data_IF_437672760565
#
_entry.id   IF_437672760565
#
_cell.length_a   1.000
_cell.length_b   1.000
_cell.length_c   1.000
_cell.angle_alpha   90.00
_cell.angle_beta   90.00
_cell.angle_gamma   90.00
#
_symmetry.space_group_name_H-M   'P 1'
#
loop_
_entity.id
_entity.type
_entity.pdbx_description
1 polymer ?
#
# COMPACT_ATOMS: atom_id res chain seq x y z
N UNK A 1 8.35 -29.69 18.65
CA UNK A 1 7.71 -28.46 18.11
C UNK A 1 8.28 -27.15 18.72
N UNK A 2 8.15 -26.47 17.43
CA UNK A 2 8.97 -25.22 17.32
C UNK A 2 7.16 -24.41 17.90
N UNK A 3 7.96 -23.66 19.01
CA UNK A 3 6.61 -22.42 18.99
C UNK A 3 6.37 -21.28 18.50
N UNK A 4 5.24 -22.13 17.63
CA UNK A 4 4.53 -20.93 16.29
C UNK A 4 4.55 -19.91 16.93
N UNK A 5 5.25 -19.03 16.37
CA UNK A 5 5.14 -17.69 16.85
C UNK A 5 3.98 -17.18 16.86
N UNK A 6 3.10 -16.24 17.92
CA UNK A 6 1.67 -15.69 17.71
C UNK A 6 1.53 -14.67 17.04
N UNK A 7 0.68 -14.59 16.24
CA UNK A 7 0.47 -13.40 15.51
C UNK A 7 -0.40 -12.26 16.10
N UNK A 8 0.70 -10.85 16.32
CA UNK A 8 0.53 -9.89 16.59
C UNK A 8 -0.02 -8.63 15.88
N UNK A 9 -0.61 -7.55 16.46
CA UNK A 9 -1.48 -6.64 15.88
C UNK A 9 -0.96 -5.82 16.43
N UNK A 10 -0.41 -4.25 15.29
CA UNK A 10 0.25 -3.00 15.76
C UNK A 10 0.19 -2.61 15.14
N UNK A 11 -0.07 -0.66 15.35
CA UNK A 11 -0.56 0.35 14.70
C UNK A 11 0.58 0.32 13.44
N UNK A 12 0.17 0.36 12.35
CA UNK A 12 1.00 0.58 10.75
C UNK A 12 1.80 1.90 11.26
N UNK A 13 3.19 1.93 10.91
CA UNK A 13 3.85 2.92 11.17
C UNK A 13 4.82 3.26 10.11
N UNK A 14 5.10 4.36 9.29
CA UNK A 14 5.74 4.55 8.17
C UNK A 14 7.00 3.84 7.08
N UNK A 15 7.86 3.46 8.44
CA UNK A 15 8.70 2.11 8.40
C UNK A 15 8.07 0.87 7.34
N UNK A 16 6.56 0.58 7.89
CA UNK A 16 6.04 -0.77 7.14
C UNK A 16 5.76 -0.65 5.93
N UNK A 17 6.00 0.63 5.35
CA UNK A 17 5.06 0.72 3.71
C UNK A 17 5.91 -0.09 2.64
N UNK A 18 6.78 0.45 2.67
CA UNK A 18 7.64 -0.84 1.47
C UNK A 18 7.48 -2.28 1.83
N UNK A 19 7.07 -2.47 2.89
CA UNK A 19 7.27 -4.47 3.37
C UNK A 19 5.58 -4.67 3.06
N UNK A 20 4.61 -3.77 3.29
CA UNK A 20 2.94 -3.85 2.83
C UNK A 20 3.11 -3.56 1.68
N UNK A 21 3.70 -2.59 0.78
CA UNK A 21 3.55 -2.52 -0.66
C UNK A 21 3.88 -3.67 -1.55
N UNK A 22 5.00 -4.64 -0.78
CA UNK A 22 5.36 -5.93 -1.74
C UNK A 22 4.56 -6.81 -1.55
N UNK A 23 4.30 -7.05 -0.65
CA UNK A 23 2.69 -7.32 0.17
C UNK A 23 1.21 -7.24 -0.77
N UNK A 24 1.33 -6.05 -0.88
CA UNK A 24 -0.29 -5.53 -1.68
C UNK A 24 0.55 -6.12 -3.55
N UNK A 25 1.39 -5.75 -3.58
CA UNK A 25 1.83 -6.32 -5.16
C UNK A 25 1.66 -7.44 -5.78
N UNK A 26 2.37 -8.72 -4.41
CA UNK A 26 2.53 -9.81 -4.82
C UNK A 26 0.65 -10.78 -4.34
N UNK A 27 0.32 -9.72 -4.26
CA UNK A 27 -1.41 -10.13 -3.80
C UNK A 27 -2.65 -9.75 -5.07
N UNK A 28 -2.31 -8.50 -5.61
CA UNK A 28 -3.34 -7.84 -5.98
C UNK A 28 -2.61 -8.16 -7.94
N UNK A 29 -1.17 -8.29 -7.92
CA UNK A 29 -0.52 -8.47 -9.61
C UNK A 29 0.40 -9.46 -9.90
N UNK A 30 -0.24 -10.41 -9.28
CA UNK A 30 0.77 -11.92 -9.41
C UNK A 30 1.17 -11.99 -11.01
N UNK A 31 0.49 -11.35 -11.92
CA UNK A 31 0.89 -11.56 -13.13
C UNK A 31 1.79 -10.36 -13.65
N UNK A 32 1.99 -9.34 -12.69
CA UNK A 32 2.90 -8.43 -13.16
C UNK A 32 4.81 -8.81 -12.76
N UNK A 33 6.04 -8.60 -13.27
CA UNK A 33 6.83 -8.42 -12.31
C UNK A 33 7.40 -7.90 -11.30
N UNK A 34 8.08 -8.22 -10.36
CA UNK A 34 8.56 -7.52 -9.46
C UNK A 34 8.95 -6.21 -9.18
N UNK A 35 9.33 -5.21 -9.96
CA UNK A 35 9.41 -4.02 -10.40
C UNK A 35 7.90 -3.30 -10.71
N UNK A 36 6.85 -3.83 -11.51
CA UNK A 36 5.60 -3.27 -11.99
C UNK A 36 4.73 -3.61 -10.37
N UNK A 37 4.77 -4.62 -10.10
CA UNK A 37 4.01 -5.02 -8.50
C UNK A 37 4.45 -3.84 -7.86
N UNK A 38 5.85 -3.58 -7.40
CA UNK A 38 6.31 -2.37 -6.61
C UNK A 38 5.83 -1.24 -6.46
N UNK A 39 5.68 -0.83 -7.83
CA UNK A 39 5.48 0.67 -8.35
C UNK A 39 4.27 0.61 -8.40
N UNK A 40 3.36 -0.18 -8.82
CA UNK A 40 1.71 -0.24 -8.53
C UNK A 40 1.36 0.13 -7.55
N UNK A 41 1.47 -0.71 -6.71
CA UNK A 41 0.98 -0.92 -4.92
C UNK A 41 1.96 -0.06 -3.87
N UNK A 42 3.03 0.68 -4.30
CA UNK A 42 3.25 1.98 -3.94
C UNK A 42 2.31 3.01 -3.86
N UNK A 43 1.85 3.31 -5.48
CA UNK A 43 1.31 4.28 -5.70
C UNK A 43 -0.15 4.33 -4.54
N UNK A 44 -0.58 3.45 -4.74
CA UNK A 44 -2.04 2.75 -4.50
C UNK A 44 -2.38 2.37 -2.90
N UNK A 45 -0.85 1.90 -2.39
CA UNK A 45 -1.18 2.11 -0.74
C UNK A 45 -0.83 3.65 -0.26
N UNK A 46 -0.03 4.55 -1.06
CA UNK A 46 -0.05 5.61 -0.81
C UNK A 46 -1.15 6.62 -0.87
N UNK A 47 -2.05 6.48 -1.72
CA UNK A 47 -3.24 6.73 -2.05
C UNK A 47 -3.93 6.23 -0.69
N UNK A 48 -3.92 5.42 -0.57
CA UNK A 48 -5.46 4.31 0.63
C UNK A 48 -4.87 5.38 1.80
N UNK A 49 -3.21 5.14 2.13
CA UNK A 49 -3.08 5.91 3.44
C UNK A 49 -3.10 7.53 3.71
N UNK A 50 -3.19 7.92 2.51
CA UNK A 50 -3.74 9.60 2.37
C UNK A 50 -5.30 10.29 2.38
N UNK A 51 -6.30 8.91 2.51
CA UNK A 51 -7.18 8.88 3.15
C UNK A 51 -7.79 8.15 4.62
N UNK A 52 -6.87 7.61 4.89
CA UNK A 52 -6.79 6.59 6.06
C UNK A 52 -6.99 7.31 7.49
N UNK A 53 -7.68 6.95 8.53
CA UNK A 53 -7.96 7.79 9.91
C UNK A 53 -7.12 6.80 10.55
N UNK A 54 -7.38 5.73 10.56
CA UNK A 54 -6.04 4.52 11.24
C UNK A 54 -5.85 3.53 10.32
N UNK A 55 -4.64 2.32 10.91
CA UNK A 55 -4.09 1.65 10.33
C UNK A 55 -3.60 0.98 11.38
N UNK A 56 -3.48 -0.81 11.12
CA UNK A 56 -2.63 -1.61 11.68
C UNK A 56 -2.44 -2.75 10.78
N UNK A 57 -1.10 -3.56 11.31
CA UNK A 57 -0.40 -4.52 10.78
C UNK A 57 -0.57 -5.78 11.31
N UNK A 58 -0.84 -6.63 10.92
CA UNK A 58 -1.01 -7.95 11.01
C UNK A 58 0.38 -8.75 11.22
N UNK A 59 1.80 -9.07 11.94
CA UNK A 59 2.68 -9.57 12.22
C UNK A 59 3.23 -11.06 12.58
N UNK A 60 4.12 -11.38 12.53
CA UNK A 60 4.28 -13.04 13.16
C UNK A 60 6.05 -12.82 12.79
N UNK A 61 6.57 -13.32 13.09
CA UNK A 61 8.50 -13.74 13.07
C UNK A 61 8.77 -12.49 12.45
N UNK A 62 8.46 -10.98 12.98
CA UNK A 62 9.06 -9.55 12.11
C UNK A 62 8.19 -9.54 10.73
N UNK A 63 7.68 -10.49 9.90
CA UNK A 63 6.96 -10.98 8.70
C UNK A 63 5.59 -9.96 9.07
N UNK A 64 5.63 -8.95 7.73
CA UNK A 64 3.91 -8.67 7.93
C UNK A 64 3.44 -9.39 6.87
N UNK A 65 1.89 -9.54 7.35
CA UNK A 65 0.54 -10.78 6.70
C UNK A 65 0.27 -10.19 6.07
N UNK A 66 -0.34 -8.86 7.01
CA UNK A 66 -1.76 -8.14 6.50
C UNK A 66 -1.40 -6.28 6.75
N UNK A 67 -2.27 -5.69 6.56
CA UNK A 67 -2.41 -4.46 6.28
C UNK A 67 -4.10 -4.23 6.57
N UNK A 68 -4.38 -3.40 7.76
CA UNK A 68 -5.66 -2.57 7.70
C UNK A 68 -5.67 -1.45 7.56
N UNK A 69 -6.25 -0.92 6.47
CA UNK A 69 -6.96 0.78 6.39
C UNK A 69 -8.52 0.82 6.60
N UNK A 70 -8.64 1.83 7.69
CA UNK A 70 -9.31 2.89 7.86
C UNK A 70 -10.02 3.71 7.90
N UNK A 71 -10.92 4.13 6.98
CA UNK A 71 -11.37 5.60 7.02
C UNK A 71 -12.64 5.80 8.06
N UNK A 72 -12.53 6.61 8.69
CA UNK A 72 -13.81 6.74 9.37
C UNK A 72 -14.59 8.56 8.64
N UNK A 73 -16.10 7.82 8.23
CA UNK A 73 -16.51 9.25 7.56
C UNK A 73 -17.37 10.50 8.39
N UNK A 74 -16.35 11.31 8.16
CA UNK A 74 -16.62 12.94 9.07
C UNK A 74 -15.47 12.46 10.00
N UNK A 75 -14.58 12.31 10.19
CA UNK A 75 -13.27 12.65 10.79
C UNK A 75 -12.48 13.02 9.19
N UNK A 76 -11.35 13.77 10.39
CA UNK A 76 -10.09 14.26 9.99
C UNK A 76 -9.41 13.55 9.27
N UNK A 77 -8.40 13.01 8.21
CA UNK A 77 -7.12 12.33 7.87
C UNK A 77 -6.26 12.94 9.23
N UNK A 78 -5.50 12.21 10.06
CA UNK A 78 -4.45 13.09 10.41
C UNK A 78 -3.50 13.45 9.56
N UNK A 79 -3.17 14.60 10.06
CA UNK A 79 -2.40 15.28 9.00
C UNK A 79 -0.49 14.32 9.22
N UNK A 80 0.10 13.46 8.75
CA UNK A 80 0.83 12.53 8.88
C UNK A 80 1.47 11.73 7.65
N UNK A 81 2.84 12.07 7.73
CA UNK A 81 3.86 11.55 6.67
C UNK A 81 3.69 12.02 5.34
N UNK A 82 2.55 12.77 4.36
CA UNK A 82 3.14 13.11 3.39
C UNK A 82 2.78 12.24 2.30
N UNK A 83 1.12 11.50 2.49
CA UNK A 83 1.08 10.08 1.73
C UNK A 83 0.32 10.75 0.13
N UNK A 84 0.24 11.35 0.22
CA UNK A 84 -0.81 12.48 -0.95
C UNK A 84 0.34 12.98 -2.17
N UNK A 85 1.15 13.75 -1.10
CA UNK A 85 2.59 14.33 -1.84
C UNK A 85 3.56 12.74 -2.66
N UNK A 86 3.48 11.79 -1.69
CA UNK A 86 4.38 10.36 -2.02
C UNK A 86 3.72 9.59 -3.25
N UNK A 87 2.36 9.38 -3.09
CA UNK A 87 1.40 9.08 -4.14
C UNK A 87 1.93 9.77 -5.36
N UNK A 88 1.54 11.38 -6.13
CA UNK A 88 1.93 12.51 -6.96
C UNK A 88 3.33 11.84 -7.40
N UNK A 89 4.01 11.96 -6.39
CA UNK A 89 5.77 12.04 -6.92
C UNK A 89 6.25 10.37 -7.13
N UNK A 90 5.62 9.40 -6.84
CA UNK A 90 5.34 7.86 -7.71
C UNK A 90 5.01 7.96 -8.77
N UNK A 91 3.45 8.16 -9.13
CA UNK A 91 3.14 8.67 -10.11
C UNK A 91 4.02 8.93 -11.39
N UNK A 92 4.27 9.98 -10.95
CA UNK A 92 5.04 10.81 -11.86
C UNK A 92 6.23 10.07 -11.93
N UNK A 93 6.71 9.53 -11.72
CA UNK A 93 8.11 8.58 -11.53
C UNK A 93 7.56 7.26 -12.29
N UNK A 94 6.75 6.58 -12.20
CA UNK A 94 6.57 5.40 -13.03
C UNK A 94 5.70 6.10 -14.40
N UNK A 95 4.95 6.99 -14.55
CA UNK A 95 4.86 7.77 -16.11
C UNK A 95 6.26 7.80 -16.96
N UNK A 96 7.30 7.92 -16.18
CA UNK A 96 8.46 8.00 -16.72
C UNK A 96 9.34 6.51 -17.81
N UNK A 97 8.97 5.57 -17.63
CA UNK A 97 9.23 3.91 -17.63
C UNK A 97 8.10 2.97 -17.99
N UNK A 98 8.01 3.09 -19.18
CA UNK A 98 7.13 2.52 -20.26
C UNK A 98 6.54 0.88 -19.41
N UNK A 99 8.00 0.36 -18.76
CA UNK A 99 7.78 -1.03 -18.15
C UNK A 99 6.55 -1.35 -16.93
N UNK A 100 6.51 -0.19 -16.36
CA UNK A 100 5.90 0.09 -15.37
C UNK A 100 4.70 0.87 -15.13
N UNK A 101 4.20 1.36 -16.76
CA UNK A 101 2.99 1.75 -16.90
C UNK A 101 1.70 1.20 -17.25
N UNK A 102 1.77 0.07 -17.76
CA UNK A 102 0.46 -0.93 -17.45
C UNK A 102 0.07 -1.53 -16.68
N UNK A 103 0.79 -1.85 -15.41
CA UNK A 103 0.64 -2.30 -13.86
C UNK A 103 0.07 -1.04 -13.46
N UNK A 104 0.58 0.32 -13.42
CA UNK A 104 0.37 1.11 -12.94
C UNK A 104 -1.24 2.18 -13.37
N UNK A 105 -1.38 1.37 -14.67
CA UNK A 105 -2.73 2.24 -15.26
C UNK A 105 -3.88 1.36 -15.05
N UNK A 106 -3.67 -0.08 -14.56
CA UNK A 106 -4.37 -1.69 -14.09
C UNK A 106 -5.06 -0.81 -13.08
N UNK A 107 -3.83 -0.91 -11.92
CA UNK A 107 -3.95 -0.41 -10.59
C UNK A 107 -4.99 0.91 -10.63
N UNK A 108 -4.29 1.79 -10.97
CA UNK A 108 -5.67 3.29 -10.57
C UNK A 108 -6.22 3.65 -11.43
N UNK A 109 -6.59 2.28 -12.63
CA UNK A 109 -8.20 2.69 -12.90
C UNK A 109 -8.92 2.07 -11.82
N UNK A 110 -8.77 1.08 -11.16
CA UNK A 110 -9.34 0.55 -10.01
C UNK A 110 -9.42 1.77 -9.08
N UNK A 111 -8.40 2.18 -8.76
CA UNK A 111 -8.81 3.19 -7.64
C UNK A 111 -9.73 4.39 -8.04
N UNK A 112 -10.15 5.05 -8.89
CA UNK A 112 -10.61 5.61 -10.07
C UNK A 112 -12.06 4.95 -9.72
N UNK A 113 -12.34 3.68 -10.01
CA UNK A 113 -13.52 3.50 -10.72
C UNK A 113 -14.32 2.92 -9.10
N UNK A 114 -13.39 2.87 -7.61
CA UNK A 114 -13.84 3.17 -6.40
C UNK A 114 -14.09 4.36 -5.55
N UNK A 115 -13.62 5.15 -6.51
CA UNK A 115 -14.19 6.21 -5.95
C UNK A 115 -15.34 7.40 -6.71
N UNK A 116 -16.00 6.32 -7.30
CA UNK A 116 -17.05 6.82 -7.90
C UNK A 116 -18.67 6.57 -6.78
#
# INVERSE_FOLDING_TARGET
MTQTEKLTWRTFAPEDFERAAVLLGRTWLPEFDGAAQRAASQIELAHYLSQTTWSLVAERAGEILGVVLLAEHGQEVPEGAGWAELEVRLTRAAEKDDRLAEAVHVEMDGVREEAE
#
